data_IF_121718354362
#
_entry.id   IF_121718354362
#
_cell.length_a   1.000
_cell.length_b   1.000
_cell.length_c   1.000
_cell.angle_alpha   90.00
_cell.angle_beta   90.00
_cell.angle_gamma   90.00
#
_symmetry.space_group_name_H-M   'P 1'
#
loop_
_entity.id
_entity.type
_entity.pdbx_description
1 polymer ?
#
# COMPACT_ATOMS: atom_id res chain seq x y z
N UNK A 1 -13.83 30.67 -5.43
CA UNK A 1 -12.90 29.09 -6.37
C UNK A 1 -12.75 28.35 -4.46
N UNK A 2 -14.08 28.05 -4.30
CA UNK A 2 -13.75 27.21 -2.76
C UNK A 2 -14.23 25.89 -3.15
N UNK A 3 -13.28 25.21 -4.08
CA UNK A 3 -13.53 23.54 -4.36
C UNK A 3 -12.64 22.97 -3.87
N UNK A 4 -13.61 21.08 -3.33
CA UNK A 4 -13.53 20.26 -2.73
C UNK A 4 -12.26 19.65 -2.53
N UNK A 5 -11.32 20.33 -1.87
CA UNK A 5 -9.85 19.76 -1.59
C UNK A 5 -10.10 18.15 -1.45
N UNK A 6 -10.01 17.28 -2.50
CA UNK A 6 -9.22 15.91 -2.23
C UNK A 6 -8.12 15.85 -2.05
N UNK A 7 -8.29 15.46 -0.44
CA UNK A 7 -6.69 14.51 -0.25
C UNK A 7 -6.52 13.34 -0.43
N UNK A 8 -5.23 12.98 -0.93
CA UNK A 8 -4.83 11.58 -1.32
C UNK A 8 -3.95 11.30 -0.20
N UNK A 9 -3.79 10.22 0.26
CA UNK A 9 -3.13 9.12 1.08
C UNK A 9 -2.54 8.05 0.92
N UNK A 10 -1.07 7.70 0.54
CA UNK A 10 -1.04 6.56 0.37
C UNK A 10 -1.14 5.29 0.88
N UNK A 11 -2.13 4.10 0.52
CA UNK A 11 -1.96 2.77 1.37
C UNK A 11 -1.21 2.26 1.10
N UNK A 12 -0.83 1.95 0.13
CA UNK A 12 0.63 0.98 -0.68
C UNK A 12 1.38 1.43 -1.23
N UNK A 13 2.83 1.63 -1.28
CA UNK A 13 3.66 2.12 -1.67
C UNK A 13 4.75 1.17 -1.74
N UNK A 14 5.66 1.40 -3.28
CA UNK A 14 6.51 0.30 -3.35
C UNK A 14 7.92 1.29 -2.93
N UNK A 15 9.01 1.17 -1.98
CA UNK A 15 10.22 1.30 -2.04
C UNK A 15 11.38 0.64 -2.39
N UNK A 16 11.79 1.67 -3.31
CA UNK A 16 13.02 1.46 -3.85
C UNK A 16 14.19 1.22 -3.04
N UNK A 17 15.13 0.18 -2.75
CA UNK A 17 16.50 0.18 -2.24
C UNK A 17 17.79 0.45 -2.93
N UNK A 18 17.66 0.47 -4.39
CA UNK A 18 18.63 0.37 -4.79
C UNK A 18 18.33 -0.64 -6.43
N UNK A 19 19.76 -1.08 -7.34
CA UNK A 19 19.74 -1.99 -8.31
C UNK A 19 20.16 -3.49 -7.92
N UNK A 20 19.88 -3.92 -8.67
CA UNK A 20 21.07 -5.81 -8.47
C UNK A 20 21.82 -5.41 -9.68
N UNK A 21 23.11 -6.38 -9.59
CA UNK A 21 24.39 -6.35 -10.27
C UNK A 21 23.75 -6.24 -11.64
N UNK A 22 22.62 -6.70 -12.32
CA UNK A 22 21.59 -7.44 -13.46
C UNK A 22 21.35 -6.08 -13.88
N UNK A 23 21.38 -4.72 -13.10
CA UNK A 23 20.66 -3.33 -13.25
C UNK A 23 19.18 -3.48 -12.83
N UNK A 24 18.52 -4.65 -12.34
CA UNK A 24 17.14 -4.32 -12.16
C UNK A 24 16.85 -3.37 -10.88
N UNK A 25 15.61 -3.24 -10.39
CA UNK A 25 15.46 -2.03 -9.45
C UNK A 25 14.81 -3.16 -8.14
N UNK A 26 15.24 -3.20 -7.29
CA UNK A 26 15.27 -3.83 -5.84
C UNK A 26 14.27 -2.75 -4.99
N UNK A 27 13.46 -3.52 -4.17
CA UNK A 27 12.87 -2.98 -3.33
C UNK A 27 11.81 -3.59 -2.66
N UNK A 28 11.18 -3.10 -2.22
CA UNK A 28 10.14 -3.68 -1.35
C UNK A 28 8.17 -3.37 -1.48
N UNK A 29 7.54 -3.71 -1.49
CA UNK A 29 6.01 -3.50 -1.38
C UNK A 29 5.98 -3.45 0.24
N UNK A 30 5.45 -2.17 0.99
CA UNK A 30 5.35 -1.67 1.97
C UNK A 30 3.75 -0.88 2.09
N UNK A 31 2.89 -1.44 2.87
CA UNK A 31 1.50 -1.09 3.56
C UNK A 31 2.06 0.14 4.11
N UNK A 32 1.74 1.17 3.89
CA UNK A 32 1.73 2.42 5.25
C UNK A 32 1.13 2.62 6.24
N UNK A 33 0.15 1.79 7.17
CA UNK A 33 -0.01 1.30 8.41
C UNK A 33 -1.34 1.82 8.28
N UNK A 34 -1.88 2.41 7.59
CA UNK A 34 -3.27 3.02 7.50
C UNK A 34 -4.83 2.50 6.84
N UNK A 35 -5.13 2.11 7.96
CA UNK A 35 -6.65 1.94 8.05
C UNK A 35 -7.44 2.47 6.76
N UNK A 36 -7.94 1.83 5.72
CA UNK A 36 -8.27 2.95 4.95
C UNK A 36 -10.41 3.16 5.17
N UNK A 37 -10.75 4.39 5.15
CA UNK A 37 -11.92 4.81 5.66
C UNK A 37 -12.99 3.20 4.59
N UNK A 38 -12.61 3.03 3.52
CA UNK A 38 -13.48 2.30 2.83
C UNK A 38 -13.42 0.91 2.99
N UNK A 39 -12.46 0.67 4.13
CA UNK A 39 -12.94 -0.74 4.64
C UNK A 39 -14.17 -0.99 5.68
N UNK A 40 -14.79 -0.08 5.88
CA UNK A 40 -16.02 -0.37 6.63
C UNK A 40 -16.79 -0.67 5.70
N UNK A 41 -17.00 -0.12 4.51
CA UNK A 41 -17.90 -0.47 3.20
C UNK A 41 -17.51 -1.62 2.69
N UNK A 42 -16.47 -2.38 2.62
CA UNK A 42 -16.08 -3.44 2.30
C UNK A 42 -16.79 -4.55 3.39
N UNK A 43 -16.57 -4.59 4.79
CA UNK A 43 -17.40 -5.11 5.61
C UNK A 43 -18.33 -5.15 5.77
N UNK A 44 -19.50 -4.21 5.43
CA UNK A 44 -20.92 -3.80 5.28
C UNK A 44 -21.01 -4.34 4.08
N UNK A 45 -20.27 -4.86 3.05
CA UNK A 45 -20.55 -5.56 2.05
C UNK A 45 -20.18 -7.20 1.92
N UNK A 46 -19.97 -7.77 3.14
CA UNK A 46 -19.47 -8.76 3.27
C UNK A 46 -18.01 -9.48 3.37
N UNK A 47 -17.24 -8.21 2.69
CA UNK A 47 -15.68 -9.06 2.64
C UNK A 47 -15.21 -8.44 3.63
N UNK A 48 -14.34 -9.23 4.82
CA UNK A 48 -13.64 -8.80 4.96
C UNK A 48 -12.11 -9.60 4.69
N UNK A 49 -11.16 -8.16 4.88
CA UNK A 49 -9.99 -8.28 4.45
C UNK A 49 -9.02 -8.36 5.77
N UNK A 50 -7.77 -9.32 5.56
CA UNK A 50 -7.02 -9.31 6.92
C UNK A 50 -6.76 -8.01 7.03
N UNK A 51 -6.30 -7.99 9.03
CA UNK A 51 -5.73 -6.35 9.08
C UNK A 51 -4.63 -6.49 8.66
N UNK A 52 -3.74 -7.45 8.87
CA UNK A 52 -2.37 -7.32 8.51
C UNK A 52 -2.02 -6.95 6.87
N UNK A 53 -2.79 -7.03 6.09
CA UNK A 53 -2.13 -6.30 4.93
C UNK A 53 -1.68 -4.80 4.77
N UNK A 54 -2.67 -4.20 5.61
CA UNK A 54 -2.15 -2.61 6.04
C UNK A 54 -1.07 -2.85 6.65
N UNK A 55 -0.04 -3.58 7.29
CA UNK A 55 0.63 -3.44 7.76
C UNK A 55 1.94 -4.34 7.43
N UNK A 56 1.66 -4.99 6.62
CA UNK A 56 2.61 -5.79 5.70
C UNK A 56 3.93 -5.33 4.51
N UNK A 57 5.04 -5.68 4.86
CA UNK A 57 6.14 -5.38 4.43
C UNK A 57 6.68 -6.81 3.46
N UNK A 58 6.68 -6.61 2.14
CA UNK A 58 7.61 -7.77 1.11
C UNK A 58 8.06 -7.01 0.48
N UNK A 59 9.50 -8.03 0.42
CA UNK A 59 10.41 -8.09 -0.60
C UNK A 59 9.92 -8.49 -1.69
N UNK A 60 10.24 -7.06 -2.78
CA UNK A 60 10.19 -7.51 -4.01
C UNK A 60 10.95 -8.19 -4.72
N UNK A 61 12.60 -8.60 -3.98
CA UNK A 61 13.56 -8.86 -4.83
C UNK A 61 13.39 -10.51 -4.67
N UNK A 62 11.97 -11.18 -4.46
CA UNK A 62 12.21 -12.69 -4.77
C UNK A 62 11.16 -13.16 -5.92
N UNK A 63 10.89 -12.23 -6.80
CA UNK A 63 9.51 -12.59 -7.99
C UNK A 63 10.35 -12.64 -9.44
#
# INVERSE_FOLDING_TARGET
MEGDIVTLQDIFVFEKRGLSPDGRVRGRFCASGILPKFNEKLIAAGVRLPSEIFDEIVDAGGL
#
